data_IF_407418982366
#
_entry.id   IF_407418982366
#
_cell.length_a   1.000
_cell.length_b   1.000
_cell.length_c   1.000
_cell.angle_alpha   90.00
_cell.angle_beta   90.00
_cell.angle_gamma   90.00
#
_symmetry.space_group_name_H-M   'P 1'
#
loop_
_entity.id
_entity.type
_entity.pdbx_description
1 polymer ?
2 non-polymer ?
3 non-polymer ?
4 water ?
#
# COMPACT_ATOMS: atom_id res chain seq x y z
N UNK A 20 18.94 -19.87 3.15
CA UNK A 20 18.17 -21.09 2.88
C UNK A 20 17.61 -21.66 4.18
N UNK A 21 18.45 -21.69 5.22
CA UNK A 21 18.04 -22.11 6.55
C UNK A 21 17.13 -21.06 7.19
N UNK A 22 17.17 -19.85 6.65
CA UNK A 22 16.34 -18.75 7.13
C UNK A 22 14.93 -18.77 6.56
N UNK A 23 14.67 -19.59 5.54
CA UNK A 23 13.30 -19.69 5.02
C UNK A 23 12.36 -20.29 6.06
N UNK A 24 11.16 -19.70 6.22
CA UNK A 24 10.19 -20.25 7.16
C UNK A 24 9.73 -21.65 6.75
N UNK A 25 9.20 -22.39 7.71
CA UNK A 25 8.48 -23.63 7.47
C UNK A 25 7.05 -23.26 7.11
N UNK A 26 6.76 -23.26 5.82
CA UNK A 26 5.47 -22.81 5.31
C UNK A 26 4.32 -23.73 5.73
N UNK A 27 4.65 -24.92 6.24
CA UNK A 27 3.63 -25.91 6.59
C UNK A 27 3.24 -25.88 8.07
N UNK A 28 3.99 -25.15 8.89
CA UNK A 28 3.76 -25.18 10.33
C UNK A 28 2.51 -24.41 10.74
N UNK A 29 1.90 -24.81 11.85
CA UNK A 29 0.73 -24.10 12.35
C UNK A 29 1.06 -22.65 12.70
N UNK A 30 2.27 -22.42 13.18
CA UNK A 30 2.72 -21.08 13.56
C UNK A 30 2.74 -20.18 12.34
N UNK A 31 3.28 -20.69 11.25
CA UNK A 31 3.36 -19.90 10.02
C UNK A 31 1.96 -19.65 9.44
N UNK A 32 1.15 -20.70 9.36
CA UNK A 32 -0.19 -20.56 8.81
C UNK A 32 -1.07 -19.58 9.60
N UNK A 33 -0.89 -19.57 10.92
CA UNK A 33 -1.67 -18.65 11.74
C UNK A 33 -1.34 -17.19 11.40
N UNK A 34 -0.04 -16.89 11.32
CA UNK A 34 0.39 -15.53 11.01
C UNK A 34 0.00 -15.21 9.57
N UNK A 35 0.12 -16.20 8.69
CA UNK A 35 -0.20 -15.98 7.28
C UNK A 35 -1.69 -15.69 7.11
N UNK A 36 -2.53 -16.27 7.97
CA UNK A 36 -3.96 -16.05 7.84
C UNK A 36 -4.32 -14.58 8.00
N UNK A 37 -3.54 -13.86 8.81
CA UNK A 37 -3.79 -12.43 9.01
C UNK A 37 -3.10 -11.57 7.97
N UNK A 38 -1.86 -11.91 7.65
CA UNK A 38 -1.09 -11.15 6.66
C UNK A 38 -1.72 -11.28 5.26
N UNK A 39 -2.08 -12.51 4.91
CA UNK A 39 -2.78 -12.77 3.64
C UNK A 39 -4.09 -11.99 3.54
N UNK A 40 -4.86 -11.96 4.62
CA UNK A 40 -6.11 -11.23 4.64
C UNK A 40 -5.88 -9.74 4.42
N UNK A 41 -4.86 -9.20 5.09
CA UNK A 41 -4.56 -7.78 4.96
C UNK A 41 -4.21 -7.41 3.52
N UNK A 42 -3.40 -8.23 2.87
CA UNK A 42 -3.04 -7.97 1.48
C UNK A 42 -4.27 -8.06 0.56
N UNK A 43 -5.10 -9.09 0.76
CA UNK A 43 -6.33 -9.23 -0.04
C UNK A 43 -7.25 -8.03 0.14
N UNK A 44 -7.44 -7.64 1.40
CA UNK A 44 -8.29 -6.49 1.70
C UNK A 44 -7.71 -5.22 1.11
N UNK A 45 -6.38 -5.07 1.17
CA UNK A 45 -5.73 -3.89 0.67
C UNK A 45 -5.86 -3.76 -0.84
N UNK A 46 -5.74 -4.87 -1.55
CA UNK A 46 -5.91 -4.87 -3.01
C UNK A 46 -7.33 -4.50 -3.39
N UNK A 47 -8.30 -5.02 -2.66
CA UNK A 47 -9.68 -4.66 -2.90
C UNK A 47 -9.92 -3.17 -2.62
N UNK A 48 -9.35 -2.67 -1.53
CA UNK A 48 -9.48 -1.25 -1.22
C UNK A 48 -8.84 -0.42 -2.31
N UNK A 49 -7.68 -0.86 -2.81
CA UNK A 49 -6.98 -0.12 -3.87
C UNK A 49 -7.88 -0.04 -5.10
N UNK A 50 -8.48 -1.16 -5.49
CA UNK A 50 -9.45 -1.15 -6.59
C UNK A 50 -10.56 -0.13 -6.34
N UNK A 51 -11.17 -0.18 -5.16
CA UNK A 51 -12.28 0.72 -4.85
C UNK A 51 -11.82 2.17 -4.86
N UNK A 52 -10.60 2.42 -4.40
CA UNK A 52 -10.09 3.78 -4.31
C UNK A 52 -9.85 4.39 -5.69
N UNK A 53 -9.27 3.62 -6.59
CA UNK A 53 -9.02 4.16 -7.92
C UNK A 53 -10.35 4.41 -8.67
N UNK A 54 -11.31 3.50 -8.53
CA UNK A 54 -12.64 3.72 -9.11
C UNK A 54 -13.27 4.99 -8.52
N UNK A 55 -13.12 5.17 -7.20
CA UNK A 55 -13.64 6.36 -6.54
C UNK A 55 -12.97 7.65 -7.00
N UNK A 56 -11.66 7.60 -7.23
CA UNK A 56 -10.95 8.78 -7.73
C UNK A 56 -11.48 9.18 -9.11
N UNK A 57 -11.97 8.20 -9.86
CA UNK A 57 -12.58 8.45 -11.16
C UNK A 57 -13.79 9.35 -11.10
N UNK A 58 -14.48 9.36 -9.97
CA UNK A 58 -15.62 10.25 -9.79
C UNK A 58 -15.15 11.69 -9.58
N UNK A 59 -13.90 11.85 -9.13
CA UNK A 59 -13.32 13.17 -8.94
C UNK A 59 -12.57 13.66 -10.16
N UNK A 60 -12.06 12.72 -10.95
CA UNK A 60 -11.31 13.03 -12.18
C UNK A 60 -11.96 12.29 -13.35
N UNK A 61 -13.11 12.80 -13.82
CA UNK A 61 -13.91 12.06 -14.81
C UNK A 61 -13.13 11.84 -16.12
N UNK A 62 -12.20 12.73 -16.44
CA UNK A 62 -11.40 12.58 -17.65
C UNK A 62 -10.26 11.56 -17.48
N UNK A 63 -10.05 11.08 -16.25
CA UNK A 63 -9.05 10.03 -15.99
C UNK A 63 -9.67 8.64 -15.86
N UNK A 64 -10.99 8.54 -16.04
CA UNK A 64 -11.70 7.29 -15.75
C UNK A 64 -11.15 6.04 -16.44
N UNK A 65 -10.78 6.12 -17.71
CA UNK A 65 -10.24 4.93 -18.37
C UNK A 65 -8.89 4.49 -17.81
N UNK A 66 -8.03 5.43 -17.49
CA UNK A 66 -6.77 5.06 -16.89
C UNK A 66 -7.03 4.48 -15.49
N UNK A 67 -7.91 5.13 -14.73
CA UNK A 67 -8.18 4.66 -13.37
C UNK A 67 -8.84 3.30 -13.37
N UNK A 68 -9.70 3.03 -14.36
CA UNK A 68 -10.28 1.71 -14.51
C UNK A 68 -9.22 0.66 -14.78
N UNK A 69 -8.22 1.03 -15.57
CA UNK A 69 -7.12 0.11 -15.87
C UNK A 69 -6.33 -0.20 -14.61
N UNK A 70 -6.05 0.83 -13.81
CA UNK A 70 -5.32 0.59 -12.55
C UNK A 70 -6.16 -0.30 -11.63
N UNK A 71 -7.45 -0.02 -11.56
CA UNK A 71 -8.35 -0.77 -10.67
C UNK A 71 -8.40 -2.23 -11.07
N UNK A 72 -8.40 -2.49 -12.38
CA UNK A 72 -8.39 -3.87 -12.85
C UNK A 72 -7.12 -4.60 -12.47
N UNK A 73 -5.99 -3.90 -12.47
CA UNK A 73 -4.74 -4.49 -12.01
C UNK A 73 -4.87 -4.91 -10.55
N UNK A 74 -5.50 -4.07 -9.75
CA UNK A 74 -5.66 -4.36 -8.33
C UNK A 74 -6.47 -5.63 -8.14
N UNK A 75 -7.47 -5.82 -8.98
CA UNK A 75 -8.27 -7.04 -8.85
C UNK A 75 -7.45 -8.28 -9.21
N UNK A 76 -6.55 -8.16 -10.18
CA UNK A 76 -5.66 -9.26 -10.50
C UNK A 76 -4.71 -9.57 -9.34
N UNK A 77 -4.20 -8.53 -8.69
CA UNK A 77 -3.35 -8.74 -7.51
C UNK A 77 -4.15 -9.47 -6.42
N UNK A 78 -5.37 -9.03 -6.21
CA UNK A 78 -6.25 -9.63 -5.20
C UNK A 78 -6.44 -11.12 -5.45
N UNK A 79 -6.73 -11.49 -6.70
CA UNK A 79 -6.91 -12.90 -7.02
C UNK A 79 -5.64 -13.68 -6.83
N UNK A 80 -4.51 -13.07 -7.18
CA UNK A 80 -3.21 -13.72 -7.04
C UNK A 80 -2.90 -14.02 -5.58
N UNK A 81 -3.12 -13.04 -4.71
CA UNK A 81 -2.83 -13.22 -3.29
C UNK A 81 -3.84 -14.13 -2.63
N UNK A 82 -5.08 -14.11 -3.12
CA UNK A 82 -6.07 -15.04 -2.63
C UNK A 82 -5.57 -16.47 -2.87
N UNK A 83 -5.07 -16.70 -4.08
CA UNK A 83 -4.48 -17.98 -4.46
C UNK A 83 -3.30 -18.38 -3.59
N UNK A 84 -2.50 -17.40 -3.17
CA UNK A 84 -1.37 -17.67 -2.25
C UNK A 84 -1.82 -18.28 -0.94
N UNK A 85 -2.92 -17.77 -0.39
CA UNK A 85 -3.46 -18.30 0.85
C UNK A 85 -3.98 -19.72 0.65
N UNK A 86 -4.73 -19.92 -0.43
CA UNK A 86 -5.27 -21.25 -0.76
C UNK A 86 -4.16 -22.28 -0.92
N UNK A 87 -3.08 -21.88 -1.59
CA UNK A 87 -1.92 -22.75 -1.86
C UNK A 87 -1.27 -23.28 -0.57
N UNK A 88 -1.29 -22.47 0.48
CA UNK A 88 -0.72 -22.87 1.76
C UNK A 88 -1.75 -23.52 2.70
N UNK A 89 -2.99 -23.62 2.25
CA UNK A 89 -4.04 -24.22 3.08
C UNK A 89 -4.47 -23.30 4.19
N UNK A 90 -4.37 -22.00 3.92
CA UNK A 90 -4.67 -20.99 4.92
C UNK A 90 -6.03 -20.36 4.66
N UNK A 91 -6.79 -20.13 5.72
CA UNK A 91 -8.05 -19.41 5.60
C UNK A 91 -7.86 -17.98 6.06
N UNK A 92 -8.03 -17.03 5.15
CA UNK A 92 -7.73 -15.63 5.44
C UNK A 92 -8.71 -15.03 6.47
N UNK A 93 -8.15 -14.39 7.49
CA UNK A 93 -8.96 -13.72 8.52
C UNK A 93 -9.45 -12.36 8.04
N UNK A 94 -10.53 -12.34 7.26
CA UNK A 94 -10.93 -11.09 6.62
C UNK A 94 -11.45 -10.02 7.58
N UNK A 95 -12.00 -10.43 8.72
CA UNK A 95 -12.50 -9.45 9.68
C UNK A 95 -11.36 -8.63 10.27
N UNK A 96 -10.26 -9.32 10.60
CA UNK A 96 -9.05 -8.68 11.10
C UNK A 96 -8.54 -7.66 10.07
N UNK A 97 -8.54 -8.05 8.80
CA UNK A 97 -8.05 -7.18 7.73
C UNK A 97 -8.92 -5.93 7.58
N UNK A 98 -10.24 -6.11 7.68
CA UNK A 98 -11.14 -4.98 7.54
C UNK A 98 -10.90 -3.96 8.65
N UNK A 99 -10.66 -4.45 9.86
CA UNK A 99 -10.38 -3.57 10.99
C UNK A 99 -9.04 -2.86 10.84
N UNK A 100 -8.05 -3.58 10.31
CA UNK A 100 -6.70 -3.05 10.07
C UNK A 100 -6.73 -1.82 9.17
N UNK A 101 -7.54 -1.88 8.11
CA UNK A 101 -7.65 -0.79 7.13
C UNK A 101 -8.67 0.29 7.48
N UNK A 102 -9.49 0.04 8.50
CA UNK A 102 -10.61 0.94 8.80
C UNK A 102 -10.23 2.42 8.99
N UNK A 103 -9.18 2.71 9.80
CA UNK A 103 -8.83 4.14 10.01
C UNK A 103 -8.45 4.87 8.75
N UNK A 104 -7.64 4.23 7.91
CA UNK A 104 -7.19 4.84 6.68
C UNK A 104 -8.36 4.93 5.70
N UNK A 105 -9.17 3.87 5.68
CA UNK A 105 -10.36 3.83 4.84
C UNK A 105 -11.29 5.00 5.17
N UNK A 106 -11.47 5.25 6.47
CA UNK A 106 -12.32 6.34 6.96
C UNK A 106 -11.81 7.69 6.46
N UNK A 107 -10.50 7.91 6.55
CA UNK A 107 -9.93 9.17 6.09
C UNK A 107 -10.07 9.33 4.57
N UNK A 108 -9.88 8.25 3.83
CA UNK A 108 -10.09 8.31 2.39
C UNK A 108 -11.53 8.70 2.07
N UNK A 109 -12.49 8.05 2.73
CA UNK A 109 -13.89 8.29 2.42
C UNK A 109 -14.26 9.73 2.75
N UNK A 110 -13.70 10.25 3.84
CA UNK A 110 -13.99 11.63 4.24
C UNK A 110 -13.49 12.61 3.19
N UNK A 111 -12.28 12.39 2.70
CA UNK A 111 -11.70 13.24 1.67
C UNK A 111 -12.49 13.13 0.37
N UNK A 112 -12.87 11.90 0.01
CA UNK A 112 -13.67 11.66 -1.20
C UNK A 112 -14.97 12.47 -1.16
N UNK A 113 -15.63 12.43 0.00
CA UNK A 113 -16.89 13.13 0.19
C UNK A 113 -16.76 14.63 0.09
N UNK A 114 -15.56 15.14 0.40
CA UNK A 114 -15.29 16.56 0.32
C UNK A 114 -14.65 16.96 -1.02
N UNK A 115 -14.54 16.00 -1.93
CA UNK A 115 -13.95 16.27 -3.23
C UNK A 115 -12.46 16.55 -3.21
N UNK A 116 -11.80 16.12 -2.14
CA UNK A 116 -10.38 16.42 -1.97
C UNK A 116 -9.48 15.43 -2.70
N UNK A 117 -9.41 15.60 -4.01
CA UNK A 117 -8.59 14.74 -4.87
C UNK A 117 -7.12 14.56 -4.44
N UNK A 118 -6.41 15.65 -4.11
CA UNK A 118 -5.00 15.45 -3.73
C UNK A 118 -4.86 14.58 -2.49
N UNK A 119 -5.79 14.68 -1.55
CA UNK A 119 -5.74 13.86 -0.34
C UNK A 119 -5.97 12.38 -0.69
N UNK A 120 -6.95 12.14 -1.54
CA UNK A 120 -7.26 10.77 -1.97
C UNK A 120 -6.06 10.13 -2.68
N UNK A 121 -5.41 10.90 -3.55
CA UNK A 121 -4.22 10.41 -4.25
C UNK A 121 -3.03 10.20 -3.32
N UNK A 122 -2.82 11.11 -2.36
CA UNK A 122 -1.74 10.89 -1.39
C UNK A 122 -1.98 9.62 -0.58
N UNK A 123 -3.23 9.40 -0.17
CA UNK A 123 -3.53 8.22 0.63
C UNK A 123 -3.31 6.96 -0.19
N UNK A 124 -3.94 6.86 -1.35
CA UNK A 124 -3.86 5.61 -2.11
C UNK A 124 -2.59 5.50 -2.92
N UNK A 125 -2.37 6.46 -3.80
CA UNK A 125 -1.34 6.34 -4.82
C UNK A 125 0.07 6.55 -4.28
N UNK A 126 0.19 7.26 -3.16
CA UNK A 126 1.49 7.43 -2.53
C UNK A 126 1.68 6.54 -1.30
N UNK A 127 0.88 6.78 -0.25
CA UNK A 127 1.12 6.08 1.02
C UNK A 127 0.87 4.58 0.92
N UNK A 128 -0.31 4.20 0.45
CA UNK A 128 -0.64 2.78 0.37
C UNK A 128 0.22 2.06 -0.67
N UNK A 129 0.46 2.67 -1.83
CA UNK A 129 1.33 2.01 -2.82
C UNK A 129 2.75 1.85 -2.28
N UNK A 130 3.28 2.88 -1.61
CA UNK A 130 4.63 2.74 -1.02
C UNK A 130 4.68 1.66 0.05
N UNK A 131 3.63 1.55 0.86
CA UNK A 131 3.55 0.53 1.91
C UNK A 131 3.55 -0.86 1.25
N UNK A 132 2.76 -1.00 0.19
CA UNK A 132 2.70 -2.27 -0.55
C UNK A 132 4.04 -2.63 -1.16
N UNK A 133 4.65 -1.67 -1.85
CA UNK A 133 5.92 -1.89 -2.52
C UNK A 133 6.94 -2.41 -1.52
N UNK A 134 7.01 -1.71 -0.39
CA UNK A 134 7.97 -2.04 0.67
C UNK A 134 7.71 -3.43 1.20
N UNK A 135 6.45 -3.71 1.48
CA UNK A 135 6.05 -5.00 2.03
C UNK A 135 6.33 -6.12 1.04
N UNK A 136 5.94 -5.92 -0.21
CA UNK A 136 6.17 -6.97 -1.21
C UNK A 136 7.65 -7.23 -1.46
N UNK A 137 8.46 -6.18 -1.54
CA UNK A 137 9.90 -6.36 -1.71
C UNK A 137 10.52 -7.12 -0.54
N UNK A 138 10.01 -6.87 0.66
CA UNK A 138 10.57 -7.49 1.85
C UNK A 138 10.14 -8.96 1.93
N UNK A 139 8.95 -9.26 1.45
CA UNK A 139 8.40 -10.61 1.48
C UNK A 139 9.03 -11.54 0.44
N UNK A 140 9.32 -11.00 -0.74
CA UNK A 140 9.82 -11.84 -1.83
C UNK A 140 10.94 -12.83 -1.44
N UNK A 141 12.03 -12.33 -0.81
CA UNK A 141 13.13 -13.25 -0.45
C UNK A 141 12.77 -14.33 0.57
N UNK A 142 11.67 -14.18 1.30
CA UNK A 142 11.30 -15.18 2.30
C UNK A 142 10.00 -15.91 1.95
N UNK A 143 9.56 -15.77 0.72
CA UNK A 143 8.27 -16.33 0.31
C UNK A 143 8.42 -17.75 -0.25
N UNK A 144 7.35 -18.51 -0.14
CA UNK A 144 7.29 -19.84 -0.73
C UNK A 144 7.31 -19.69 -2.27
N UNK A 145 7.66 -20.78 -2.99
CA UNK A 145 7.88 -20.65 -4.44
C UNK A 145 6.65 -20.17 -5.23
N UNK A 146 5.45 -20.57 -4.83
CA UNK A 146 4.23 -20.15 -5.51
C UNK A 146 3.99 -18.65 -5.32
N UNK A 147 3.99 -18.22 -4.06
CA UNK A 147 3.75 -16.82 -3.73
C UNK A 147 4.83 -15.88 -4.25
N UNK A 148 6.07 -16.38 -4.37
CA UNK A 148 7.16 -15.55 -4.85
C UNK A 148 6.92 -15.10 -6.27
N UNK A 149 6.46 -16.02 -7.11
CA UNK A 149 6.18 -15.70 -8.50
C UNK A 149 5.06 -14.66 -8.61
N UNK A 150 3.99 -14.91 -7.85
CA UNK A 150 2.86 -13.99 -7.84
C UNK A 150 3.29 -12.60 -7.38
N UNK A 151 4.02 -12.52 -6.28
CA UNK A 151 4.44 -11.25 -5.72
C UNK A 151 5.40 -10.49 -6.65
N UNK A 152 6.33 -11.21 -7.28
CA UNK A 152 7.24 -10.60 -8.25
C UNK A 152 6.47 -9.96 -9.41
N UNK A 153 5.36 -10.58 -9.81
CA UNK A 153 4.53 -10.02 -10.86
C UNK A 153 3.83 -8.73 -10.42
N UNK A 154 3.34 -8.74 -9.19
CA UNK A 154 2.58 -7.62 -8.66
C UNK A 154 3.43 -6.35 -8.48
N UNK A 155 4.67 -6.51 -8.01
CA UNK A 155 5.48 -5.34 -7.63
C UNK A 155 5.66 -4.34 -8.78
N UNK A 156 5.79 -4.87 -9.99
CA UNK A 156 5.99 -4.04 -11.17
C UNK A 156 4.78 -3.14 -11.42
N UNK A 157 3.59 -3.65 -11.14
CA UNK A 157 2.39 -2.85 -11.28
C UNK A 157 2.34 -1.72 -10.27
N UNK A 158 2.85 -1.95 -9.07
CA UNK A 158 2.68 -0.92 -8.04
C UNK A 158 3.56 0.31 -8.35
N UNK A 159 4.68 0.07 -9.04
CA UNK A 159 5.54 1.16 -9.52
C UNK A 159 4.73 2.07 -10.44
N UNK A 160 3.91 1.45 -11.28
CA UNK A 160 3.06 2.15 -12.22
C UNK A 160 2.06 3.02 -11.49
N UNK A 161 1.54 2.50 -10.38
CA UNK A 161 0.50 3.18 -9.63
C UNK A 161 1.09 4.39 -8.94
N UNK A 162 2.23 4.17 -8.31
CA UNK A 162 3.00 5.24 -7.67
C UNK A 162 3.30 6.34 -8.68
N UNK A 163 3.75 5.96 -9.87
CA UNK A 163 4.04 6.95 -10.91
C UNK A 163 2.81 7.74 -11.35
N UNK A 164 1.66 7.08 -11.40
CA UNK A 164 0.40 7.77 -11.72
C UNK A 164 0.09 8.87 -10.70
N UNK A 165 0.19 8.54 -9.41
CA UNK A 165 -0.06 9.51 -8.36
C UNK A 165 0.95 10.64 -8.36
N UNK A 166 2.22 10.29 -8.50
CA UNK A 166 3.31 11.25 -8.61
C UNK A 166 3.07 12.23 -9.75
N UNK A 167 2.73 11.71 -10.92
CA UNK A 167 2.51 12.57 -12.08
C UNK A 167 1.42 13.62 -11.84
N UNK A 168 0.28 13.20 -11.30
CA UNK A 168 -0.83 14.12 -11.13
C UNK A 168 -0.50 15.18 -10.08
N UNK A 169 0.05 14.74 -8.95
CA UNK A 169 0.38 15.66 -7.87
C UNK A 169 1.47 16.63 -8.32
N UNK A 170 2.44 16.12 -9.08
CA UNK A 170 3.50 16.97 -9.63
C UNK A 170 2.92 18.07 -10.52
N UNK A 171 1.97 17.71 -11.37
CA UNK A 171 1.33 18.67 -12.27
C UNK A 171 0.47 19.67 -11.52
N UNK A 172 -0.03 19.29 -10.36
CA UNK A 172 -0.95 20.14 -9.61
C UNK A 172 -0.41 20.67 -8.26
N UNK A 173 0.89 20.56 -8.06
CA UNK A 173 1.51 20.83 -6.76
C UNK A 173 1.23 22.25 -6.25
N UNK A 174 1.24 23.23 -7.14
CA UNK A 174 1.15 24.61 -6.69
C UNK A 174 -0.22 24.98 -6.14
N UNK A 175 -1.24 24.23 -6.53
CA UNK A 175 -2.57 24.49 -6.03
C UNK A 175 -2.92 23.65 -4.80
N UNK A 176 -2.15 22.60 -4.52
CA UNK A 176 -2.57 21.68 -3.45
C UNK A 176 -1.51 21.40 -2.39
N UNK A 177 -0.44 22.20 -2.40
CA UNK A 177 0.66 22.06 -1.46
C UNK A 177 0.20 21.91 -0.02
N UNK A 178 -0.61 22.85 0.42
CA UNK A 178 -1.04 22.88 1.82
C UNK A 178 -1.91 21.68 2.17
N UNK A 179 -2.83 21.33 1.28
CA UNK A 179 -3.68 20.16 1.49
C UNK A 179 -2.83 18.89 1.63
N UNK A 180 -1.76 18.79 0.84
CA UNK A 180 -0.89 17.61 0.90
C UNK A 180 -0.16 17.51 2.23
N UNK A 181 0.32 18.66 2.72
CA UNK A 181 0.96 18.69 4.03
C UNK A 181 0.00 18.21 5.10
N UNK A 182 -1.25 18.67 5.00
CA UNK A 182 -2.28 18.26 5.94
C UNK A 182 -2.58 16.76 5.82
N UNK A 183 -2.73 16.27 4.59
CA UNK A 183 -3.02 14.84 4.38
C UNK A 183 -1.87 13.98 4.90
N UNK A 184 -0.64 14.44 4.69
CA UNK A 184 0.51 13.71 5.23
C UNK A 184 0.48 13.67 6.75
N UNK A 185 0.24 14.82 7.38
CA UNK A 185 0.20 14.89 8.83
C UNK A 185 -0.85 13.94 9.42
N UNK A 186 -2.00 13.88 8.78
CA UNK A 186 -3.08 13.04 9.28
C UNK A 186 -2.86 11.54 9.01
N UNK A 187 -2.28 11.22 7.86
CA UNK A 187 -2.29 9.83 7.40
C UNK A 187 -0.97 9.08 7.51
N UNK A 188 0.15 9.79 7.46
CA UNK A 188 1.42 9.10 7.64
C UNK A 188 1.48 8.35 8.99
N UNK A 189 0.97 8.97 10.08
CA UNK A 189 1.01 8.20 11.33
C UNK A 189 0.14 6.94 11.31
N UNK A 190 -0.88 6.90 10.45
CA UNK A 190 -1.71 5.70 10.36
C UNK A 190 -0.94 4.57 9.72
N UNK A 191 -0.10 4.91 8.73
CA UNK A 191 0.76 3.91 8.13
C UNK A 191 1.77 3.38 9.16
N UNK A 192 2.31 4.28 9.98
CA UNK A 192 3.26 3.85 11.01
C UNK A 192 2.57 2.91 12.00
N UNK A 193 1.34 3.23 12.37
CA UNK A 193 0.60 2.37 13.28
C UNK A 193 0.29 1.02 12.65
N UNK A 194 -0.01 1.02 11.35
CA UNK A 194 -0.25 -0.22 10.63
C UNK A 194 1.00 -1.10 10.62
N UNK A 195 2.16 -0.48 10.43
CA UNK A 195 3.43 -1.20 10.46
C UNK A 195 3.67 -1.82 11.83
N UNK A 196 3.39 -1.06 12.88
CA UNK A 196 3.51 -1.60 14.25
C UNK A 196 2.59 -2.80 14.46
N UNK A 197 1.39 -2.73 13.92
CA UNK A 197 0.39 -3.78 14.12
C UNK A 197 0.72 -5.07 13.36
N UNK A 198 1.37 -4.91 12.21
CA UNK A 198 1.66 -6.05 11.35
C UNK A 198 3.00 -6.71 11.73
N UNK A 199 3.80 -6.02 12.53
CA UNK A 199 5.19 -6.46 12.77
C UNK A 199 5.34 -7.84 13.37
N UNK A 200 4.48 -8.19 14.33
CA UNK A 200 4.57 -9.50 14.96
C UNK A 200 4.35 -10.63 13.96
N UNK A 201 3.27 -10.53 13.20
CA UNK A 201 2.98 -11.54 12.17
C UNK A 201 4.01 -11.53 11.06
N UNK A 202 4.47 -10.35 10.69
CA UNK A 202 5.52 -10.23 9.68
C UNK A 202 6.79 -10.93 10.11
N UNK A 203 7.11 -10.88 11.40
CA UNK A 203 8.33 -11.52 11.88
C UNK A 203 8.23 -13.04 11.78
N UNK A 204 7.05 -13.61 12.06
CA UNK A 204 6.84 -15.04 11.87
C UNK A 204 7.12 -15.40 10.40
N UNK A 205 6.78 -14.48 9.50
CA UNK A 205 7.03 -14.68 8.08
C UNK A 205 8.48 -14.39 7.68
N UNK A 206 9.33 -14.15 8.68
CA UNK A 206 10.76 -13.87 8.50
C UNK A 206 11.03 -12.52 7.84
N UNK A 207 10.14 -11.57 8.09
CA UNK A 207 10.33 -10.21 7.61
C UNK A 207 10.73 -9.30 8.78
N UNK A 208 11.76 -8.48 8.57
CA UNK A 208 12.25 -7.56 9.60
C UNK A 208 11.48 -6.24 9.53
N UNK A 209 10.90 -5.84 10.65
CA UNK A 209 10.17 -4.57 10.71
C UNK A 209 11.00 -3.37 10.27
N UNK A 210 12.30 -3.39 10.57
CA UNK A 210 13.17 -2.28 10.19
C UNK A 210 13.33 -2.17 8.69
N UNK A 211 13.36 -3.33 8.00
CA UNK A 211 13.37 -3.33 6.54
C UNK A 211 12.07 -2.75 6.00
N UNK A 212 10.95 -3.15 6.58
CA UNK A 212 9.64 -2.66 6.17
C UNK A 212 9.56 -1.14 6.31
N UNK A 213 10.01 -0.62 7.45
CA UNK A 213 9.99 0.83 7.67
C UNK A 213 10.93 1.57 6.74
N UNK A 214 12.17 1.09 6.63
CA UNK A 214 13.16 1.72 5.77
C UNK A 214 12.67 1.81 4.32
N UNK A 215 12.23 0.68 3.79
CA UNK A 215 11.86 0.66 2.38
C UNK A 215 10.61 1.47 2.12
N UNK A 216 9.69 1.50 3.08
CA UNK A 216 8.52 2.36 2.96
C UNK A 216 8.93 3.83 2.89
N UNK A 217 9.74 4.28 3.85
CA UNK A 217 10.14 5.68 3.88
C UNK A 217 10.94 6.08 2.65
N UNK A 218 11.80 5.19 2.17
CA UNK A 218 12.56 5.47 0.95
C UNK A 218 11.66 5.64 -0.27
N UNK A 219 10.69 4.73 -0.45
CA UNK A 219 9.75 4.84 -1.55
C UNK A 219 8.94 6.13 -1.48
N UNK A 220 8.46 6.45 -0.28
CA UNK A 220 7.62 7.62 -0.09
C UNK A 220 8.44 8.90 -0.28
N UNK A 221 9.65 8.91 0.28
CA UNK A 221 10.53 10.07 0.13
C UNK A 221 10.85 10.32 -1.33
N UNK A 222 11.16 9.26 -2.06
CA UNK A 222 11.42 9.37 -3.48
C UNK A 222 10.23 9.90 -4.28
N UNK A 223 9.01 9.49 -3.91
CA UNK A 223 7.83 9.99 -4.59
C UNK A 223 7.63 11.48 -4.31
N UNK A 224 7.84 11.87 -3.05
CA UNK A 224 7.70 13.27 -2.67
C UNK A 224 8.74 14.12 -3.41
N UNK A 225 9.93 13.57 -3.62
CA UNK A 225 10.95 14.28 -4.36
C UNK A 225 10.53 14.50 -5.81
N UNK A 226 10.02 13.44 -6.44
CA UNK A 226 9.55 13.51 -7.82
C UNK A 226 8.43 14.55 -7.98
N UNK A 227 7.55 14.61 -6.99
CA UNK A 227 6.42 15.52 -7.01
C UNK A 227 6.87 16.98 -6.95
N UNK A 228 8.01 17.23 -6.31
CA UNK A 228 8.58 18.56 -6.31
C UNK A 228 8.86 19.16 -4.94
N UNK A 229 8.68 18.37 -3.88
CA UNK A 229 9.02 18.84 -2.54
C UNK A 229 10.54 18.90 -2.34
N UNK A 230 11.01 19.91 -1.60
CA UNK A 230 12.44 20.01 -1.27
C UNK A 230 12.78 19.26 0.02
N UNK A 231 14.08 19.19 0.35
CA UNK A 231 14.53 18.46 1.54
C UNK A 231 13.93 18.96 2.86
N UNK A 232 13.88 20.27 3.05
CA UNK A 232 13.27 20.82 4.26
C UNK A 232 11.84 20.31 4.40
N UNK A 233 11.12 20.38 3.30
CA UNK A 233 9.72 19.96 3.28
C UNK A 233 9.55 18.48 3.57
N UNK A 234 10.39 17.65 2.96
CA UNK A 234 10.28 16.20 3.09
C UNK A 234 10.73 15.72 4.47
N UNK A 235 11.79 16.33 5.00
CA UNK A 235 12.22 16.04 6.35
C UNK A 235 11.09 16.39 7.32
N UNK A 236 10.48 17.55 7.12
CA UNK A 236 9.36 17.98 7.94
C UNK A 236 8.18 17.00 7.81
N UNK A 237 7.91 16.56 6.59
CA UNK A 237 6.82 15.61 6.36
C UNK A 237 7.11 14.23 6.97
N UNK A 238 8.32 13.71 6.77
CA UNK A 238 8.70 12.42 7.37
C UNK A 238 8.56 12.48 8.89
N UNK A 239 8.89 13.66 9.45
CA UNK A 239 8.84 13.89 10.89
C UNK A 239 7.43 13.82 11.48
N UNK A 240 6.41 13.89 10.64
CA UNK A 240 5.03 13.88 11.10
C UNK A 240 4.64 12.49 11.61
N UNK A 241 5.42 11.49 11.23
CA UNK A 241 5.21 10.10 11.65
C UNK A 241 5.43 9.90 13.15
N UNK A 242 6.03 10.89 13.81
CA UNK A 242 6.34 10.80 15.23
C UNK A 242 5.07 10.88 16.09
X LIG B 1 -2.04 -3.85 -5.95
X LIG C 1 -1.58 -0.55 -6.40
X LIG D 1 -2.12 -1.62 -3.83
X LIG D 1 -2.02 -2.04 -4.99
X LIG D 1 -2.18 -0.45 -3.43
X LIG D 1 -2.14 -2.75 -2.77
X LIG D 1 -2.18 -2.27 -1.32
X LIG D 1 -2.12 -3.39 -0.27
X LIG D 1 -1.36 -3.02 1.00
X LIG D 1 -0.63 -4.21 1.66
X LIG D 1 0.18 -3.87 2.91
X LIG D 1 0.36 -5.08 3.86
X LIG D 1 1.74 -5.17 4.52
X LIG D 1 1.91 -6.40 5.42
X LIG D 1 3.02 -7.40 4.96
X LIG D 1 2.59 -8.21 3.72
X LIG D 1 3.70 -9.06 3.12
X LIG D 1 3.36 -9.55 1.71
X LIG D 1 2.54 -10.84 1.68
X LIG D 1 2.00 -11.14 0.29
#
# INVERSE_FOLDING_TARGET
GMPTLEMPVAAVLDSTVGSSEALPDFTSDRYKDAYSRINAIVIEGEQEAHDNYIAIGTLLPDHVEELKRLAKMEMRHKKGFTACGKNLGVEADMDFAREFFAPLRDNFQTALGQGKTPTCLLIQALLIEAFAISAYHTYIPVSDPFARKITEGVVKDEYTHLNYGEAWLKANLESCREELLEANRENLPLIRRMLDQVAGDAAVLQMDKEDLIEDFLIAYQESLTEIGFNTREITRMAAAALVS
FE FE
FE FE
PLM C1 O1 O2 C2 C3 C4 C5 C6 C7 C8 C9 CA CB CC CD CE CF CG
#
